data_IF_497626163838
#
_entry.id   IF_497626163838
#
_cell.length_a   1.000
_cell.length_b   1.000
_cell.length_c   1.000
_cell.angle_alpha   90.00
_cell.angle_beta   90.00
_cell.angle_gamma   90.00
#
_symmetry.space_group_name_H-M   'P 1'
#
loop_
_entity.id
_entity.type
_entity.pdbx_description
1 polymer ?
#
# COMPACT_ATOMS: atom_id res chain seq x y z
N UNK A 1 16.79 25.68 -31.48
CA UNK A 1 15.02 25.45 -31.82
C UNK A 1 14.66 25.27 -31.71
N UNK A 2 13.75 24.87 -30.64
CA UNK A 2 12.62 24.36 -30.22
C UNK A 2 11.79 24.97 -29.37
N UNK A 3 12.11 26.06 -29.46
CA UNK A 3 10.82 27.40 -28.67
C UNK A 3 9.63 27.31 -29.98
N UNK A 4 8.57 27.18 -29.61
CA UNK A 4 7.35 27.43 -30.14
C UNK A 4 6.78 26.59 -30.46
N UNK A 5 6.34 25.81 -30.27
CA UNK A 5 4.92 25.41 -30.56
C UNK A 5 3.82 24.68 -29.89
N UNK A 6 3.21 24.52 -28.64
CA UNK A 6 2.26 24.33 -27.74
C UNK A 6 1.24 24.55 -28.31
N UNK A 7 1.04 25.08 -29.72
CA UNK A 7 -0.25 25.19 -30.17
C UNK A 7 -0.75 24.28 -31.54
N UNK A 8 -0.02 23.83 -31.97
CA UNK A 8 -0.04 22.42 -33.12
C UNK A 8 -0.93 21.40 -32.42
N UNK A 9 -1.97 20.90 -33.01
CA UNK A 9 -2.71 19.80 -33.20
C UNK A 9 -1.86 18.75 -32.60
N UNK A 10 -1.31 18.42 -33.13
CA UNK A 10 0.14 17.24 -32.67
C UNK A 10 0.92 17.40 -31.29
N UNK A 11 1.77 18.84 -30.95
CA UNK A 11 1.80 18.96 -29.65
C UNK A 11 0.72 18.77 -28.28
N UNK A 12 -0.12 19.37 -28.66
CA UNK A 12 -1.13 19.20 -27.45
C UNK A 12 -1.86 17.51 -26.97
N UNK A 13 -1.96 16.54 -28.74
CA UNK A 13 -2.16 15.62 -27.87
C UNK A 13 -0.53 15.10 -27.21
N UNK A 14 0.29 15.01 -27.71
CA UNK A 14 1.65 14.69 -27.01
C UNK A 14 1.82 15.41 -25.36
N UNK A 15 1.39 16.53 -25.14
CA UNK A 15 0.87 16.86 -24.34
C UNK A 15 0.10 16.09 -23.54
N UNK A 16 -1.43 16.08 -23.77
CA UNK A 16 -2.49 14.92 -22.75
C UNK A 16 -2.20 13.58 -22.82
N UNK A 17 -1.18 12.82 -23.73
CA UNK A 17 -0.40 11.95 -23.54
C UNK A 17 0.37 11.85 -22.32
N UNK A 18 1.47 13.02 -22.29
CA UNK A 18 2.31 13.43 -21.12
C UNK A 18 1.42 13.37 -19.83
N UNK A 19 0.45 13.63 -19.72
CA UNK A 19 -0.74 14.17 -18.25
C UNK A 19 -1.49 13.28 -18.16
N UNK A 20 -1.55 12.15 -19.03
CA UNK A 20 -2.35 10.79 -18.93
C UNK A 20 -1.19 9.73 -18.23
N UNK A 21 -0.05 9.96 -18.09
CA UNK A 21 1.02 8.85 -18.01
C UNK A 21 1.54 9.42 -16.44
N UNK A 22 1.78 10.86 -16.13
CA UNK A 22 1.97 11.42 -15.03
C UNK A 22 0.57 11.42 -14.04
N UNK A 23 -0.21 10.88 -14.05
CA UNK A 23 -1.99 10.91 -13.59
C UNK A 23 -1.54 9.21 -12.91
N UNK A 24 -1.18 8.42 -14.24
CA UNK A 24 -1.16 7.05 -13.54
C UNK A 24 0.30 6.75 -12.56
N UNK A 25 1.22 7.30 -13.02
CA UNK A 25 2.19 7.84 -11.63
C UNK A 25 1.73 8.31 -9.99
N UNK A 26 1.32 9.14 -10.34
CA UNK A 26 0.47 10.04 -8.80
C UNK A 26 -0.60 9.14 -8.42
N UNK A 27 -1.50 8.42 -9.45
CA UNK A 27 -2.20 7.36 -8.90
C UNK A 27 -1.85 6.34 -8.18
N UNK A 28 -0.94 5.31 -8.97
CA UNK A 28 0.18 4.65 -8.29
C UNK A 28 0.55 5.28 -6.67
N UNK A 29 1.40 6.37 -6.47
CA UNK A 29 1.96 7.12 -5.17
C UNK A 29 1.00 7.00 -4.49
N UNK A 30 -0.66 7.08 -4.98
CA UNK A 30 -1.30 7.63 -3.89
C UNK A 30 -2.63 5.76 -3.85
N UNK A 31 -2.05 4.86 -4.30
CA UNK A 31 -2.49 3.74 -3.96
C UNK A 31 -2.19 3.04 -2.96
N UNK A 32 -0.49 3.36 -3.02
CA UNK A 32 0.64 2.43 -2.00
C UNK A 32 -0.48 2.46 -0.82
N UNK A 33 -0.37 3.05 0.08
CA UNK A 33 -0.62 2.66 1.75
C UNK A 33 -2.29 1.95 1.52
N UNK A 34 -3.22 2.10 0.41
CA UNK A 34 -4.18 1.08 0.52
C UNK A 34 -3.53 -0.36 0.18
N UNK A 35 -2.94 -0.94 -0.69
CA UNK A 35 -2.54 -1.76 -0.99
C UNK A 35 -1.51 -2.47 0.01
N UNK A 36 -0.86 -1.74 0.70
CA UNK A 36 -0.10 -2.05 1.72
C UNK A 36 -1.01 -2.56 3.22
N UNK A 37 -2.44 -1.89 3.65
CA UNK A 37 -2.97 -2.69 4.36
C UNK A 37 -3.94 -3.99 3.92
N UNK A 38 -4.38 -3.67 2.81
CA UNK A 38 -4.77 -4.49 2.20
C UNK A 38 -3.89 -5.95 1.97
N UNK A 39 -2.84 -5.67 2.00
CA UNK A 39 -1.73 -6.79 2.09
C UNK A 39 -1.31 -7.31 3.20
N UNK A 40 -1.37 -6.91 4.28
CA UNK A 40 -1.40 -7.15 5.42
C UNK A 40 -2.78 -7.89 6.15
N UNK A 41 -3.96 -7.61 5.41
CA UNK A 41 -5.21 -8.64 5.62
C UNK A 41 -4.95 -9.87 5.30
N UNK A 42 -4.26 -9.86 3.46
CA UNK A 42 -4.36 -11.37 3.20
C UNK A 42 -3.16 -12.15 3.53
N UNK A 43 -2.02 -11.51 4.36
CA UNK A 43 -0.87 -12.25 4.84
C UNK A 43 -1.70 -12.63 6.20
N UNK A 44 -2.52 -11.91 6.70
CA UNK A 44 -2.93 -12.93 8.31
C UNK A 44 -4.22 -13.94 7.65
N UNK A 45 -4.83 -13.51 6.55
CA UNK A 45 -5.86 -14.80 6.26
C UNK A 45 -5.17 -15.88 5.74
N UNK A 46 -3.90 -15.39 4.84
CA UNK A 46 -3.10 -16.87 4.80
C UNK A 46 -2.51 -17.30 5.83
N UNK A 47 -1.73 -16.80 6.51
CA UNK A 47 -1.50 -17.43 8.00
C UNK A 47 -2.58 -18.00 9.25
N UNK A 48 -3.90 -17.88 8.95
CA UNK A 48 -4.97 -18.21 9.86
C UNK A 48 -4.90 -19.66 8.50
N UNK A 49 -5.11 -19.13 7.53
CA UNK A 49 -5.86 -20.72 6.68
C UNK A 49 -6.66 -20.86 6.52
N UNK A 50 -7.23 -19.61 6.31
CA UNK A 50 -8.63 -18.91 5.40
C UNK A 50 -8.53 -19.06 3.86
N UNK A 51 -7.12 -19.21 3.41
CA UNK A 51 -7.14 -19.46 1.96
C UNK A 51 -6.35 -20.69 1.41
N UNK A 52 -6.99 -21.82 2.51
CA UNK A 52 -6.44 -23.12 2.05
C UNK A 52 -6.84 -23.61 1.24
N UNK A 53 -8.52 -23.21 0.74
CA UNK A 53 -9.65 -24.17 -0.10
C UNK A 53 -9.29 -23.91 -1.58
N UNK A 54 -9.36 -22.25 -1.97
CA UNK A 54 -8.69 -22.80 -3.38
C UNK A 54 -7.34 -23.01 -3.63
N UNK A 55 -6.16 -23.09 -2.92
CA UNK A 55 -5.20 -23.88 -2.67
C UNK A 55 -4.95 -25.06 -3.10
N UNK A 56 -6.26 -26.13 -2.63
CA UNK A 56 -6.11 -27.21 -2.85
C UNK A 56 -7.05 -27.69 -4.36
N UNK A 57 -8.22 -26.97 -4.38
CA UNK A 57 -9.01 -26.96 -5.66
C UNK A 57 -8.87 -25.23 -6.13
N UNK A 58 -8.00 -25.19 -7.34
CA UNK A 58 -8.04 -23.65 -8.06
C UNK A 58 -9.69 -23.91 -8.89
N UNK A 59 -10.36 -25.33 -9.62
CA UNK A 59 -11.99 -24.77 -9.81
C UNK A 59 -12.53 -24.19 -8.97
N UNK A 60 -12.61 -23.68 -7.57
CA UNK A 60 -13.09 -23.32 -6.89
C UNK A 60 -13.13 -21.43 -6.92
N UNK A 61 -12.21 -21.35 -7.81
CA UNK A 61 -11.93 -19.97 -8.31
C UNK A 61 -10.79 -19.36 -7.31
N UNK A 62 -9.92 -17.79 -7.16
CA UNK A 62 -9.25 -17.87 -6.59
C UNK A 62 -10.09 -17.40 -4.73
N UNK A 63 -9.03 -17.78 -3.94
CA UNK A 63 -9.74 -17.51 -2.25
C UNK A 63 -9.78 -15.98 -2.07
N UNK A 64 -11.39 -15.97 -1.81
CA UNK A 64 -11.46 -14.49 -1.40
C UNK A 64 -10.64 -14.42 0.10
N UNK A 65 -9.82 -13.17 0.20
CA UNK A 65 -9.55 -12.51 1.01
C UNK A 65 -10.35 -11.69 2.18
N UNK A 66 -11.22 -12.11 3.23
CA UNK A 66 -12.27 -10.92 3.98
C UNK A 66 -11.54 -10.02 4.79
N UNK A 67 -10.24 -10.47 5.62
CA UNK A 67 -9.28 -9.13 6.12
C UNK A 67 -8.62 -8.38 5.26
N UNK A 68 -8.06 -8.92 4.24
CA UNK A 68 -7.77 -8.09 2.64
C UNK A 68 -8.80 -6.60 2.95
N UNK A 69 -10.12 -7.11 2.04
CA UNK A 69 -10.54 -6.26 1.82
C UNK A 69 -11.10 -5.57 2.50
N UNK A 70 -11.41 -6.01 4.13
CA UNK A 70 -11.92 -5.38 4.93
C UNK A 70 -10.95 -4.12 5.32
N UNK A 71 -9.56 -4.47 5.37
CA UNK A 71 -8.68 -3.61 5.78
C UNK A 71 -8.48 -2.51 4.76
N UNK A 72 -8.87 -2.78 3.29
CA UNK A 72 -8.67 -2.21 2.22
C UNK A 72 -9.91 -0.79 1.94
N UNK A 73 -11.18 -1.49 2.96
CA UNK A 73 -12.14 -0.62 3.05
C UNK A 73 -11.72 0.26 4.44
N UNK A 74 -11.37 -0.43 5.05
CA UNK A 74 -11.24 0.54 6.58
C UNK A 74 -9.59 1.62 6.25
N UNK A 75 -9.08 1.55 5.42
CA UNK A 75 -7.76 2.61 5.10
C UNK A 75 -8.29 3.41 4.70
N UNK A 76 -9.51 3.81 3.53
CA UNK A 76 -9.95 4.58 2.89
C UNK A 76 -11.18 5.32 3.82
N UNK A 77 -12.00 4.77 4.85
CA UNK A 77 -12.10 5.15 5.41
C UNK A 77 -11.78 6.15 6.88
N UNK A 78 -10.57 5.53 7.02
CA UNK A 78 -9.47 6.49 7.61
C UNK A 78 -9.02 7.53 7.10
N UNK A 79 -8.53 7.29 5.51
CA UNK A 79 -7.72 8.63 4.92
C UNK A 79 -9.31 9.80 5.08
N UNK A 80 -10.85 9.29 4.51
CA UNK A 80 -11.55 10.13 4.86
C UNK A 80 -11.63 10.76 5.81
N UNK A 81 -11.65 9.95 7.10
CA UNK A 81 -11.83 10.63 8.32
C UNK A 81 -10.67 11.22 8.80
N UNK A 82 -9.31 11.24 8.42
CA UNK A 82 -8.31 12.21 8.98
C UNK A 82 -7.97 13.06 8.49
N UNK A 83 -8.22 13.12 7.25
CA UNK A 83 -7.82 13.72 6.75
C UNK A 83 -8.68 14.31 5.02
N UNK A 84 -9.29 13.70 4.86
CA UNK A 84 -10.57 13.94 3.77
C UNK A 84 -9.69 13.52 2.06
N UNK A 85 -10.67 14.19 1.75
CA UNK A 85 -10.26 13.94 -0.05
C UNK A 85 -9.26 14.98 -0.20
N UNK A 86 -9.61 16.29 0.24
CA UNK A 86 -8.34 17.12 0.74
C UNK A 86 -6.98 17.00 0.27
N UNK A 87 -6.31 15.79 1.22
CA UNK A 87 -5.38 15.26 0.64
C UNK A 87 -5.17 14.74 -0.46
N UNK A 88 -5.97 14.02 -1.07
CA UNK A 88 -5.42 13.48 -2.50
C UNK A 88 -5.68 14.62 -3.54
N UNK A 89 -6.33 15.50 -3.32
CA UNK A 89 -6.86 17.12 -4.40
C UNK A 89 -5.51 18.04 -4.15
N UNK A 90 -4.94 17.88 -2.92
CA UNK A 90 -3.46 18.97 -2.33
C UNK A 90 -2.43 17.99 -3.36
N UNK A 91 -2.55 16.95 -2.97
CA UNK A 91 -1.42 15.89 -3.69
C UNK A 91 -1.10 16.32 -5.73
N UNK A 92 -2.22 16.10 -5.53
CA UNK A 92 -2.32 16.43 -7.60
C UNK A 92 -2.28 17.49 -7.34
N UNK A 93 -2.55 18.92 -6.93
CA UNK A 93 -2.23 20.35 -6.84
C UNK A 93 -0.83 20.69 -7.19
N UNK A 94 -0.72 20.20 -6.00
CA UNK A 94 1.23 20.16 -5.59
C UNK A 94 1.63 19.53 -6.77
N UNK A 95 1.46 18.48 -7.38
CA UNK A 95 2.06 18.09 -8.76
C UNK A 95 2.46 18.87 -9.86
N UNK A 96 1.92 19.86 -9.98
CA UNK A 96 1.56 20.61 -11.08
C UNK A 96 2.84 22.30 -10.70
N UNK A 97 3.42 22.01 -9.03
CA UNK A 97 4.41 23.08 -9.00
C UNK A 97 5.69 22.48 -9.27
N UNK A 98 5.70 20.81 -8.90
CA UNK A 98 6.89 20.54 -9.98
C UNK A 98 7.24 20.15 -10.93
N UNK A 99 5.95 19.72 -11.68
CA UNK A 99 5.64 19.29 -13.41
C UNK A 99 5.24 20.55 -13.80
N UNK A 100 4.94 21.48 -14.57
CA UNK A 100 4.17 22.26 -14.94
C UNK A 100 3.91 22.05 -16.32
N UNK A 101 2.47 22.33 -16.85
CA UNK A 101 2.12 22.05 -17.85
C UNK A 101 3.11 22.06 -19.08
N UNK A 102 3.39 23.15 -19.48
CA UNK A 102 4.57 23.67 -20.00
C UNK A 102 5.99 23.21 -20.25
N UNK A 103 6.18 22.42 -19.51
CA UNK A 103 7.28 21.39 -19.54
C UNK A 103 7.16 20.01 -20.26
N UNK A 104 7.67 19.67 -21.18
CA UNK A 104 7.59 18.83 -21.95
C UNK A 104 8.07 17.19 -21.12
N UNK A 105 9.19 17.31 -20.29
CA UNK A 105 10.06 15.85 -19.59
C UNK A 105 10.08 16.52 -18.20
N UNK A 106 9.60 15.95 -17.19
CA UNK A 106 10.71 15.62 -16.47
C UNK A 106 11.73 15.53 -16.36
N UNK A 107 12.26 16.31 -15.35
CA UNK A 107 13.58 16.41 -15.48
C UNK A 107 13.91 15.04 -14.32
N UNK A 108 13.88 13.91 -14.95
CA UNK A 108 13.45 12.67 -14.17
C UNK A 108 15.35 12.39 -14.30
N UNK A 109 16.22 13.49 -13.00
CA UNK A 109 16.93 13.04 -12.82
C UNK A 109 17.27 11.13 -12.02
N UNK A 110 18.26 10.45 -12.15
CA UNK A 110 18.50 9.22 -11.56
C UNK A 110 17.74 9.58 -10.46
N UNK A 111 18.07 10.48 -9.37
CA UNK A 111 17.52 10.84 -8.26
C UNK A 111 15.85 10.42 -7.87
N UNK A 112 14.93 11.08 -8.63
CA UNK A 112 13.99 11.13 -9.04
C UNK A 112 13.40 9.22 -9.00
N UNK A 113 13.94 8.85 -10.08
CA UNK A 113 13.56 7.48 -9.99
C UNK A 113 13.96 6.42 -8.35
N UNK A 114 15.08 6.51 -8.24
CA UNK A 114 15.50 5.94 -6.98
C UNK A 114 14.79 6.09 -5.99
N UNK A 115 13.75 7.41 -5.59
CA UNK A 115 12.88 7.50 -4.17
C UNK A 115 11.83 7.21 -5.12
N UNK A 116 11.07 6.76 -5.82
CA UNK A 116 10.32 6.15 -5.90
C UNK A 116 10.38 4.54 -6.23
N UNK A 117 11.65 3.91 -6.04
CA UNK A 117 11.79 2.39 -6.05
C UNK A 117 12.14 2.42 -4.64
N UNK A 118 12.62 3.66 -4.19
CA UNK A 118 12.78 3.63 -2.17
C UNK A 118 11.20 3.71 -1.74
N UNK A 119 10.10 4.37 -2.01
CA UNK A 119 9.17 4.25 -1.83
C UNK A 119 8.41 2.46 -1.83
N UNK A 120 8.60 2.35 -3.11
CA UNK A 120 7.80 0.76 -3.02
C UNK A 120 8.69 0.36 -2.62
N UNK A 121 10.08 -0.12 -2.02
CA UNK A 121 10.92 -0.89 -0.97
C UNK A 121 9.97 -1.11 0.44
N UNK A 122 9.77 0.40 0.50
CA UNK A 122 9.83 0.60 2.39
C UNK A 122 8.15 0.37 2.28
N UNK A 123 7.00 0.30 1.53
CA UNK A 123 5.89 -0.21 1.53
C UNK A 123 6.23 -1.97 1.47
N UNK A 124 7.03 -2.51 0.85
CA UNK A 124 7.46 -3.75 1.40
C UNK A 124 7.83 -3.98 2.68
N UNK A 125 8.23 -3.49 3.05
CA UNK A 125 9.04 -3.58 4.43
C UNK A 125 7.86 -2.98 5.79
N UNK A 126 7.35 -2.10 5.31
CA UNK A 126 6.22 -1.99 5.88
C UNK A 126 5.33 -2.88 5.98
N UNK A 127 4.66 -3.85 4.82
CA UNK A 127 3.83 -4.78 5.12
C UNK A 127 4.45 -5.89 5.83
N UNK A 128 5.19 -6.20 5.80
CA UNK A 128 5.82 -7.33 6.68
C UNK A 128 5.90 -6.83 7.64
N UNK A 129 6.50 -5.48 8.28
CA UNK A 129 6.59 -5.15 9.82
C UNK A 129 5.04 -5.03 10.28
N UNK A 130 4.09 -4.49 9.56
CA UNK A 130 2.57 -4.48 10.36
C UNK A 130 2.14 -6.02 10.25
N UNK A 131 2.39 -7.06 9.57
CA UNK A 131 1.79 -7.99 9.46
C UNK A 131 2.41 -9.01 10.44
N UNK A 132 3.68 -8.40 10.63
CA UNK A 132 4.52 -9.28 11.75
C UNK A 132 3.69 -9.77 13.12
N UNK A 133 3.11 -8.92 13.88
CA UNK A 133 2.90 -8.87 15.40
C UNK A 133 1.92 -10.31 14.81
N UNK A 134 0.79 -10.05 13.83
CA UNK A 134 -0.17 -11.11 13.67
C UNK A 134 0.33 -12.29 13.23
N UNK A 135 1.14 -12.42 12.12
CA UNK A 135 2.09 -14.12 11.76
C UNK A 135 2.52 -14.44 12.98
N UNK A 136 3.67 -13.57 13.38
CA UNK A 136 3.99 -13.84 14.96
C UNK A 136 3.29 -15.01 15.68
N UNK A 137 2.20 -13.82 16.32
CA UNK A 137 1.65 -14.80 17.35
C UNK A 137 0.57 -16.21 16.67
N UNK A 138 0.37 -16.34 15.16
CA UNK A 138 -0.49 -17.48 14.89
C UNK A 138 0.81 -18.61 14.54
N UNK A 139 2.11 -18.14 14.24
CA UNK A 139 3.29 -19.11 14.31
C UNK A 139 3.28 -19.92 15.71
N UNK A 140 3.36 -19.30 17.21
CA UNK A 140 4.16 -19.50 18.38
C UNK A 140 2.33 -20.47 18.85
N UNK A 141 1.19 -20.09 18.21
CA UNK A 141 0.10 -21.38 17.94
C UNK A 141 0.36 -22.10 17.47
N UNK A 142 0.76 -22.29 16.58
CA UNK A 142 1.39 -23.30 15.67
C UNK A 142 2.30 -24.15 16.19
N UNK A 143 3.17 -23.25 16.82
CA UNK A 143 4.29 -24.17 17.68
C UNK A 143 3.96 -24.67 19.16
N UNK A 144 3.10 -23.83 19.52
CA UNK A 144 1.93 -24.08 21.02
C UNK A 144 1.31 -26.02 20.51
N UNK A 145 0.60 -26.20 19.43
CA UNK A 145 -0.10 -27.19 19.24
C UNK A 145 0.76 -27.92 18.22
N UNK A 146 1.65 -27.84 17.91
CA UNK A 146 2.62 -29.05 17.92
C UNK A 146 3.41 -29.59 18.87
N UNK A 147 3.87 -29.17 19.76
CA UNK A 147 4.29 -29.40 20.69
C UNK A 147 2.97 -30.25 21.59
N UNK A 148 1.75 -29.91 21.85
CA UNK A 148 0.50 -30.47 22.61
C UNK A 148 0.27 -31.65 21.23
N UNK A 149 0.67 -31.74 20.51
CA UNK A 149 0.80 -33.16 19.21
C UNK A 149 1.66 -34.24 19.83
N UNK A 150 2.58 -34.16 20.19
CA UNK A 150 3.69 -34.46 20.58
C UNK A 150 2.83 -35.79 22.11
N UNK A 151 2.39 -34.79 22.95
CA UNK A 151 1.89 -35.47 24.51
C UNK A 151 0.98 -36.14 24.00
N UNK A 152 -0.28 -35.85 23.00
CA UNK A 152 -1.87 -36.38 22.56
C UNK A 152 -1.82 -36.71 21.56
N UNK A 153 -1.22 -37.72 20.96
CA UNK A 153 -1.41 -37.96 19.06
C UNK A 153 -2.48 -38.32 18.81
N UNK A 154 -3.85 -39.31 20.10
CA UNK A 154 -5.12 -38.76 19.76
C UNK A 154 -5.55 -37.65 19.72
N UNK A 155 -5.35 -36.26 20.02
CA UNK A 155 -5.97 -35.37 19.35
C UNK A 155 -5.23 -35.31 18.25
N UNK A 156 -6.73 -34.71 17.22
CA UNK A 156 -6.12 -34.64 16.09
C UNK A 156 -5.64 -32.77 15.74
N UNK A 157 -4.56 -32.49 16.18
CA UNK A 157 -4.28 -31.26 16.45
C UNK A 157 -4.26 -30.61 15.18
N UNK A 158 -4.12 -31.21 14.16
CA UNK A 158 -4.38 -30.71 12.98
C UNK A 158 -5.38 -29.88 12.68
N UNK A 159 -6.22 -30.44 13.01
CA UNK A 159 -8.04 -29.93 12.94
C UNK A 159 -8.31 -28.96 13.94
N UNK A 160 -7.59 -28.87 14.78
CA UNK A 160 -8.06 -28.26 16.23
C UNK A 160 -7.44 -27.20 16.12
N UNK A 161 -6.01 -26.67 15.10
CA UNK A 161 -5.08 -25.32 14.69
C UNK A 161 -6.00 -24.33 13.81
N UNK A 162 -7.01 -24.68 13.13
CA UNK A 162 -7.32 -23.90 12.77
C UNK A 162 -8.23 -22.96 13.29
N UNK A 163 -9.33 -23.37 13.81
CA UNK A 163 -10.29 -22.43 14.77
C UNK A 163 -9.56 -22.27 15.66
N UNK A 164 -8.61 -22.46 16.10
CA UNK A 164 -7.53 -21.71 17.56
C UNK A 164 -7.25 -20.99 17.12
N UNK A 165 -6.47 -20.28 16.05
CA UNK A 165 -5.86 -19.79 15.35
C UNK A 165 -7.07 -18.67 14.71
N UNK A 166 -7.96 -18.86 14.56
CA UNK A 166 -9.00 -18.23 13.91
C UNK A 166 -9.85 -17.01 14.99
N UNK A 167 -9.56 -17.82 16.65
CA UNK A 167 -10.85 -17.17 17.67
C UNK A 167 -9.10 -16.16 17.94
N UNK A 168 -8.04 -17.09 18.41
CA UNK A 168 -7.06 -16.27 19.20
C UNK A 168 -6.49 -15.04 18.01
N UNK A 169 -5.95 -15.27 16.96
CA UNK A 169 -6.06 -13.97 15.88
C UNK A 169 -6.85 -12.86 15.67
N UNK A 170 -8.19 -13.38 15.72
CA UNK A 170 -9.18 -11.74 15.48
C UNK A 170 -9.51 -11.39 16.43
N UNK A 171 -9.40 -11.59 17.78
CA UNK A 171 -9.08 -11.20 19.37
C UNK A 171 -8.13 -10.36 19.19
N UNK A 172 -6.79 -11.07 19.18
CA UNK A 172 -5.67 -10.08 18.81
C UNK A 172 -5.43 -8.80 18.51
N UNK A 173 -6.11 -9.33 16.90
CA UNK A 173 -6.60 -8.08 15.84
C UNK A 173 -7.33 -7.07 16.21
N UNK A 174 -8.37 -7.11 16.83
CA UNK A 174 -9.13 -6.25 17.48
C UNK A 174 -8.63 -5.25 18.48
N UNK A 175 -7.67 -5.90 19.50
CA UNK A 175 -6.80 -5.03 20.29
C UNK A 175 -5.46 -4.14 19.35
N UNK A 176 -4.85 -4.60 18.18
CA UNK A 176 -4.20 -4.66 17.85
C UNK A 176 -4.78 -3.07 16.52
N UNK A 177 -6.26 -3.10 16.40
CA UNK A 177 -6.40 -2.07 15.19
C UNK A 177 -6.15 -0.59 15.39
N UNK A 178 -6.18 -0.54 16.53
CA UNK A 178 -6.08 0.90 16.76
C UNK A 178 -3.91 1.36 16.53
N UNK A 179 -3.03 0.15 16.93
CA UNK A 179 -2.16 0.48 16.46
C UNK A 179 -2.10 0.36 14.71
N UNK A 180 -2.50 -0.07 14.27
CA UNK A 180 -2.82 0.25 13.04
C UNK A 180 -3.03 1.07 12.25
N UNK A 181 -4.23 1.51 12.96
CA UNK A 181 -5.05 3.09 13.06
C UNK A 181 -3.95 4.11 13.12
N UNK A 182 -2.98 4.14 13.94
CA UNK A 182 -1.52 5.21 14.12
C UNK A 182 -0.98 4.87 13.17
N UNK A 183 -0.69 3.68 12.05
CA UNK A 183 0.55 3.50 11.25
C UNK A 183 0.41 4.03 10.06
N UNK A 184 -1.33 3.85 9.64
CA UNK A 184 -2.12 4.09 8.48
C UNK A 184 -2.08 6.22 8.86
N UNK A 185 -2.38 6.31 9.78
CA UNK A 185 -2.00 8.02 10.32
C UNK A 185 -0.69 8.24 9.35
N UNK A 186 -0.14 7.07 9.97
CA UNK A 186 1.59 8.13 9.33
C UNK A 186 2.27 8.27 7.69
N UNK A 187 1.12 6.63 7.21
CA UNK A 187 1.35 6.45 6.33
C UNK A 187 0.65 7.49 4.97
N UNK A 188 -0.48 8.18 5.25
CA UNK A 188 -0.94 8.61 4.88
C UNK A 188 -0.54 10.34 5.07
N UNK A 189 0.11 10.88 5.93
CA UNK A 189 0.88 11.75 6.33
C UNK A 189 1.87 11.77 5.77
N UNK A 190 2.47 10.95 5.36
CA UNK A 190 3.74 10.87 4.67
C UNK A 190 3.67 10.89 3.43
N UNK A 191 2.32 10.65 2.46
CA UNK A 191 1.76 11.11 1.18
C UNK A 191 1.61 12.71 1.20
N UNK A 192 1.32 13.70 2.15
CA UNK A 192 1.42 14.84 1.95
C UNK A 192 2.24 15.55 1.56
N UNK A 193 3.77 14.74 2.27
CA UNK A 193 4.88 15.93 2.83
C UNK A 193 5.92 14.89 1.81
N UNK A 194 5.61 13.96 0.68
CA UNK A 194 6.02 13.56 -0.64
C UNK A 194 6.35 14.78 -1.46
N UNK A 195 5.45 15.25 -1.56
CA UNK A 195 5.57 16.75 -2.69
C UNK A 195 6.74 17.42 -2.25
N UNK A 196 6.59 18.21 -1.05
CA UNK A 196 7.78 19.15 -0.67
C UNK A 196 8.71 18.80 -0.69
N UNK A 197 8.88 17.33 -0.10
CA UNK A 197 9.90 16.61 -0.05
C UNK A 197 10.90 16.18 -1.24
N UNK A 198 9.93 16.19 -2.61
CA UNK A 198 10.48 15.94 -3.87
C UNK A 198 10.63 17.40 -4.35
N UNK A 199 9.77 18.26 -3.80
CA UNK A 199 10.76 19.99 -4.56
C UNK A 199 11.54 20.41 -4.04
N UNK A 200 12.10 19.38 -2.82
CA UNK A 200 13.41 20.65 -2.38
C UNK A 200 14.29 19.46 -3.12
N UNK A 201 14.47 17.73 -3.37
CA UNK A 201 15.51 17.21 -4.25
C UNK A 201 15.16 17.79 -5.50
N UNK A 202 14.04 17.83 -6.33
CA UNK A 202 13.64 18.68 -7.63
C UNK A 202 13.71 20.14 -7.59
N UNK A 203 15.00 21.06 -7.37
CA UNK A 203 14.48 22.43 -7.53
C UNK A 203 13.77 22.60 -8.90
N UNK A 204 12.99 23.48 -9.06
CA UNK A 204 12.10 23.69 -9.73
C UNK A 204 13.30 24.73 -11.04
N UNK A 205 13.44 24.60 -11.74
CA UNK A 205 14.05 25.12 -12.81
C UNK A 205 14.06 26.99 -12.58
N UNK A 206 14.72 27.21 -11.52
CA UNK A 206 14.67 28.91 -11.52
C UNK A 206 14.70 29.22 -13.42
N UNK A 207 13.89 29.97 -13.74
CA UNK A 207 13.46 30.83 -14.50
C UNK A 207 14.25 31.62 -14.48
N UNK A 208 15.15 32.22 -14.96
CA UNK A 208 16.03 33.36 -14.65
C UNK A 208 16.01 34.17 -15.69
N UNK A 209 14.74 35.14 -15.38
CA UNK A 209 14.31 36.13 -16.21
C UNK A 209 15.09 37.26 -15.31
#
# INVERSE_FOLDING_TARGET
MLTNAPHTPWGIVAMMLKEVVLGIFLGYLLALPFWLFESVGVLFDNQRGALSGGQLNPALGADETPLGYMLLQWSMMVLIVNFGLSLATQVIWDSYRLWPVDSWLPDFREQGFLVFLDQVKQMFIDTILYAGPLVLLLLFLDFAVGVLSIYSPQLQATVLTVPLKCIAGLLFFIFYLPTLEYFAGHQFSSLRDLIPHLADILPARQTTW
#
